data_IF_136296740385
#
_entry.id   IF_136296740385
#
_cell.length_a   1.000
_cell.length_b   1.000
_cell.length_c   1.000
_cell.angle_alpha   90.00
_cell.angle_beta   90.00
_cell.angle_gamma   90.00
#
_symmetry.space_group_name_H-M   'P 1'
#
loop_
_entity.id
_entity.type
_entity.pdbx_description
1 polymer ?
#
# COMPACT_ATOMS: atom_id res chain seq x y z
N UNK A 1 44.12 -14.88 87.27
CA UNK A 1 42.74 -14.77 86.95
C UNK A 1 41.64 -13.87 86.66
N UNK A 2 41.56 -13.26 85.37
CA UNK A 2 40.76 -12.05 85.10
C UNK A 2 41.30 -11.63 83.82
N UNK A 3 41.49 -12.17 82.73
CA UNK A 3 41.49 -11.69 81.40
C UNK A 3 40.89 -12.44 80.36
N UNK A 4 39.63 -12.93 81.04
CA UNK A 4 39.17 -14.13 79.36
C UNK A 4 37.62 -13.21 79.25
N UNK A 5 36.93 -12.46 79.72
CA UNK A 5 35.53 -11.84 79.45
C UNK A 5 35.43 -11.00 78.81
N UNK A 6 36.86 -10.22 77.99
CA UNK A 6 36.13 -8.91 76.90
C UNK A 6 36.01 -9.24 75.80
N UNK A 7 36.46 -10.31 74.95
CA UNK A 7 36.94 -10.72 74.06
C UNK A 7 35.40 -11.30 73.05
N UNK A 8 34.07 -12.03 73.51
CA UNK A 8 33.22 -12.12 73.32
C UNK A 8 31.99 -11.40 73.28
N UNK A 9 31.74 -10.03 72.84
CA UNK A 9 30.95 -8.79 72.73
C UNK A 9 31.04 -8.06 71.37
N UNK A 10 32.15 -8.44 70.45
CA UNK A 10 32.69 -7.54 69.32
C UNK A 10 32.06 -8.04 67.99
N UNK A 11 31.46 -9.01 68.09
CA UNK A 11 31.45 -10.07 66.75
C UNK A 11 29.81 -10.40 66.45
N UNK A 12 28.62 -9.29 67.11
CA UNK A 12 27.65 -9.12 66.70
C UNK A 12 27.03 -8.11 66.18
N UNK A 13 27.30 -7.50 65.64
CA UNK A 13 26.98 -5.97 64.98
C UNK A 13 27.43 -5.79 63.40
N UNK A 14 27.33 -6.43 62.39
CA UNK A 14 27.02 -5.66 61.31
C UNK A 14 26.50 -6.88 60.25
N UNK A 15 25.30 -7.04 60.75
CA UNK A 15 24.60 -7.82 59.68
C UNK A 15 23.04 -7.50 59.40
N UNK A 16 22.99 -6.15 59.69
CA UNK A 16 21.54 -5.31 59.75
C UNK A 16 21.20 -4.05 58.60
N UNK A 17 22.81 -4.35 57.89
CA UNK A 17 22.45 -2.87 56.52
C UNK A 17 22.68 -3.33 54.81
N UNK A 18 22.01 -4.86 54.88
CA UNK A 18 22.02 -4.78 53.74
C UNK A 18 20.38 -5.58 53.13
N UNK A 19 19.67 -4.25 52.96
CA UNK A 19 18.33 -4.16 52.28
C UNK A 19 17.60 -3.21 52.39
N UNK A 20 17.17 -2.91 51.09
CA UNK A 20 16.42 -2.45 50.30
C UNK A 20 17.09 -0.68 49.41
N UNK A 21 17.76 -1.76 48.78
CA UNK A 21 17.87 -1.48 46.71
C UNK A 21 16.55 -1.80 46.43
N UNK A 22 15.55 -0.92 46.86
CA UNK A 22 14.48 -0.64 45.91
C UNK A 22 14.65 -0.66 44.35
N UNK A 23 14.42 -1.57 43.69
CA UNK A 23 14.52 -0.83 42.05
C UNK A 23 13.46 -0.36 41.98
N UNK A 24 13.58 1.03 42.00
CA UNK A 24 12.63 2.12 41.41
C UNK A 24 12.71 1.79 39.77
N UNK A 25 12.01 0.86 39.91
CA UNK A 25 11.61 0.70 38.17
C UNK A 25 10.97 1.89 37.63
N UNK A 26 11.15 3.04 37.68
CA UNK A 26 10.60 4.20 37.22
C UNK A 26 9.97 3.28 35.82
N UNK A 27 8.24 3.31 35.41
CA UNK A 27 8.27 2.11 34.07
C UNK A 27 8.22 3.23 33.13
N UNK A 28 9.09 2.86 32.18
CA UNK A 28 9.78 3.52 31.47
C UNK A 28 8.56 3.69 30.22
N UNK A 29 8.34 5.20 29.84
CA UNK A 29 7.66 5.35 29.34
C UNK A 29 7.32 5.26 27.88
N UNK A 30 6.41 4.08 28.02
CA UNK A 30 5.90 4.29 26.33
C UNK A 30 5.38 4.99 25.29
N UNK A 31 6.56 5.81 24.69
CA UNK A 31 6.69 6.99 23.69
C UNK A 31 6.09 6.27 22.18
N UNK A 32 6.13 4.89 22.03
CA UNK A 32 5.30 4.60 20.89
C UNK A 32 4.02 3.53 21.27
N UNK A 33 3.47 3.98 20.55
CA UNK A 33 1.97 3.48 20.68
C UNK A 33 1.17 3.69 19.38
N UNK A 34 0.31 3.06 19.02
CA UNK A 34 -1.05 2.84 18.01
C UNK A 34 -1.16 3.81 17.79
N UNK A 35 -1.51 5.39 18.93
CA UNK A 35 -2.14 6.48 19.03
C UNK A 35 -1.21 7.64 18.80
N UNK A 36 0.36 7.53 19.50
CA UNK A 36 1.11 8.52 19.86
C UNK A 36 2.38 7.48 19.03
N UNK A 37 3.42 8.43 18.49
CA UNK A 37 4.75 8.19 18.14
C UNK A 37 4.83 8.64 16.54
N UNK A 38 5.79 7.61 16.01
CA UNK A 38 5.97 7.79 14.63
C UNK A 38 6.40 6.51 14.13
N UNK A 39 6.07 6.05 12.20
CA UNK A 39 6.05 5.25 11.62
C UNK A 39 6.95 5.73 10.25
N UNK A 40 7.68 4.99 9.91
CA UNK A 40 9.05 5.09 8.66
C UNK A 40 8.15 4.20 7.81
N UNK A 41 7.90 4.60 6.68
CA UNK A 41 7.08 3.98 5.71
C UNK A 41 8.21 3.86 4.01
N UNK A 42 8.47 2.88 3.81
CA UNK A 42 8.57 2.98 1.84
C UNK A 42 7.41 2.11 1.07
N UNK A 43 7.24 3.02 -0.05
CA UNK A 43 5.92 2.65 -0.59
C UNK A 43 6.35 2.81 -1.94
N UNK A 44 5.87 1.68 -3.03
CA UNK A 44 5.71 1.88 -4.33
C UNK A 44 5.28 2.71 -4.78
N UNK A 45 6.14 3.61 -5.52
CA UNK A 45 5.74 4.87 -6.25
C UNK A 45 4.18 4.77 -6.72
N UNK A 46 3.88 3.68 -7.17
CA UNK A 46 2.93 3.35 -7.99
C UNK A 46 1.53 3.55 -7.39
N UNK A 47 1.74 3.38 -6.15
CA UNK A 47 0.54 3.55 -4.85
C UNK A 47 0.64 4.79 -3.98
N UNK A 48 1.54 5.47 -4.56
CA UNK A 48 1.33 6.92 -3.72
C UNK A 48 -0.06 7.67 -3.76
N UNK A 49 -0.91 7.26 -4.27
CA UNK A 49 -2.42 8.33 -4.09
C UNK A 49 -3.00 7.61 -2.77
N UNK A 50 -3.44 6.12 -2.93
CA UNK A 50 -3.84 5.32 -1.83
C UNK A 50 -3.18 5.05 -0.11
N UNK A 51 -1.32 5.04 -0.74
CA UNK A 51 -0.86 5.09 0.63
C UNK A 51 -1.30 6.74 1.11
N UNK A 52 -0.71 7.79 1.11
CA UNK A 52 -1.56 8.89 1.05
C UNK A 52 -2.96 9.77 2.21
N UNK A 53 -3.92 8.58 1.09
CA UNK A 53 -5.63 8.33 1.52
C UNK A 53 -5.46 7.93 3.22
N UNK A 54 -4.85 6.50 3.38
CA UNK A 54 -4.59 5.98 4.48
C UNK A 54 -3.84 6.72 5.35
N UNK A 55 -2.77 6.90 5.28
CA UNK A 55 -2.11 8.17 6.24
C UNK A 55 -2.61 9.21 6.23
N UNK A 56 -3.64 10.14 5.35
CA UNK A 56 -4.37 11.21 5.82
C UNK A 56 -5.32 10.72 6.80
N UNK A 57 -6.15 9.71 6.75
CA UNK A 57 -7.17 9.00 7.47
C UNK A 57 -6.83 8.61 8.92
N UNK A 58 -5.82 7.93 9.13
CA UNK A 58 -4.95 7.79 9.80
C UNK A 58 -4.54 8.69 10.90
N UNK A 59 -3.81 9.25 10.59
CA UNK A 59 -3.65 10.91 11.41
C UNK A 59 -4.93 11.30 11.57
N UNK A 60 -6.05 11.60 10.91
CA UNK A 60 -7.15 12.30 10.94
C UNK A 60 -7.94 11.57 12.59
N UNK A 61 -7.72 10.28 12.58
CA UNK A 61 -7.79 9.15 13.87
C UNK A 61 -7.22 9.71 14.94
N UNK A 62 -5.81 9.90 14.45
CA UNK A 62 -4.70 9.45 16.15
C UNK A 62 -4.03 10.90 15.48
N UNK A 63 -3.94 12.21 16.08
CA UNK A 63 -3.57 13.31 15.38
C UNK A 63 -2.13 13.11 16.17
N UNK A 64 -1.91 12.69 17.09
CA UNK A 64 -0.38 12.98 18.00
C UNK A 64 0.73 11.84 16.92
N UNK A 65 0.07 11.29 15.56
CA UNK A 65 0.81 10.35 15.11
C UNK A 65 1.81 11.08 13.60
N UNK A 66 3.20 10.74 13.48
CA UNK A 66 3.67 11.11 12.36
C UNK A 66 4.26 10.46 11.31
N UNK A 67 4.32 10.40 9.99
CA UNK A 67 4.85 9.55 9.36
C UNK A 67 5.68 9.83 8.65
N UNK A 68 7.05 9.24 8.23
CA UNK A 68 8.47 9.49 6.93
C UNK A 68 7.70 8.59 6.21
N UNK A 69 7.90 9.02 4.94
CA UNK A 69 7.48 8.11 4.10
C UNK A 69 8.13 8.39 2.73
N UNK A 70 9.05 7.37 2.22
CA UNK A 70 9.69 7.45 0.79
C UNK A 70 8.82 6.72 -0.24
N UNK A 71 8.94 7.09 -1.48
CA UNK A 71 8.04 6.56 -2.57
C UNK A 71 9.96 6.32 -3.18
N UNK A 72 9.26 4.73 -3.62
CA UNK A 72 10.78 3.99 -4.57
C UNK A 72 10.08 2.76 -5.22
N UNK A 73 10.92 2.08 -6.50
CA UNK A 73 10.50 1.14 -6.99
C UNK A 73 10.48 0.05 -5.85
N UNK A 74 9.04 -1.19 -6.14
CA UNK A 74 8.74 -1.88 -5.15
C UNK A 74 9.91 -3.08 -4.50
N UNK A 75 11.10 -3.11 -5.27
CA UNK A 75 12.15 -3.92 -4.93
C UNK A 75 13.17 -3.41 -3.87
N UNK A 76 13.22 -1.76 -4.19
CA UNK A 76 13.60 -0.95 -3.33
C UNK A 76 13.51 -0.79 -1.76
N UNK A 77 11.73 -0.63 -1.50
CA UNK A 77 10.81 -0.73 -0.67
C UNK A 77 11.32 -1.88 0.64
N UNK A 78 10.73 -3.35 -0.63
CA UNK A 78 11.45 -4.37 -0.16
C UNK A 78 12.96 -4.41 0.45
N UNK A 79 13.74 -3.86 0.55
CA UNK A 79 15.22 -4.18 0.62
C UNK A 79 14.98 -2.85 1.78
N UNK A 80 14.94 -1.75 1.85
CA UNK A 80 15.05 -1.09 2.74
C UNK A 80 14.15 -1.71 3.97
N UNK A 81 13.22 -2.78 4.09
CA UNK A 81 12.61 -3.09 5.32
C UNK A 81 13.52 -3.93 5.82
N UNK A 82 14.27 -5.40 4.69
CA UNK A 82 15.15 -6.05 4.76
C UNK A 82 16.38 -5.69 5.86
N UNK A 83 16.42 -4.13 5.03
CA UNK A 83 18.02 -3.46 5.80
C UNK A 83 17.23 -2.86 7.38
N UNK A 84 16.31 -3.28 7.65
CA UNK A 84 15.69 -2.64 9.26
C UNK A 84 15.67 -0.75 8.65
N UNK A 85 15.81 -0.21 7.43
CA UNK A 85 15.88 0.91 7.06
C UNK A 85 14.16 2.08 7.63
N UNK A 86 12.99 0.99 7.29
CA UNK A 86 11.67 0.74 7.39
C UNK A 86 11.34 0.22 8.04
N UNK A 87 9.94 0.68 9.14
CA UNK A 87 9.09 -0.21 9.46
C UNK A 87 8.23 -0.55 9.07
N UNK A 88 7.64 -0.78 7.48
CA UNK A 88 6.55 -0.80 6.93
C UNK A 88 6.66 -0.65 5.34
N UNK A 89 6.19 -1.64 4.69
CA UNK A 89 6.37 -1.80 3.40
C UNK A 89 4.71 -1.49 2.28
N UNK A 90 4.76 -1.00 1.66
CA UNK A 90 3.48 -0.90 0.68
C UNK A 90 3.96 -1.30 -0.63
N UNK A 91 3.61 -2.53 -1.12
CA UNK A 91 3.85 -2.90 -2.44
C UNK A 91 2.86 -3.88 -2.93
N UNK A 92 2.99 -4.69 -4.34
CA UNK A 92 2.03 -4.86 -4.94
C UNK A 92 2.15 -6.63 -5.06
N UNK A 93 3.04 -7.19 -4.54
CA UNK A 93 2.75 -8.20 -4.40
C UNK A 93 3.30 -9.06 -2.52
N UNK A 94 2.98 -10.41 -2.56
CA UNK A 94 3.66 -11.13 -1.39
C UNK A 94 5.83 -11.17 -1.72
N UNK A 95 5.91 -11.08 -0.49
CA UNK A 95 7.50 -12.03 -0.28
C UNK A 95 7.65 -13.15 -1.12
N UNK A 96 8.90 -13.14 -1.70
CA UNK A 96 9.31 -14.02 -2.08
C UNK A 96 10.08 -15.12 -1.60
N UNK A 97 10.12 -16.36 -0.99
CA UNK A 97 10.75 -17.40 -0.46
C UNK A 97 12.12 -16.80 -0.25
N UNK A 98 13.04 -16.20 -0.43
CA UNK A 98 14.43 -15.44 -0.85
C UNK A 98 14.26 -14.16 0.81
N UNK A 99 13.22 -13.71 0.40
CA UNK A 99 12.78 -12.22 1.54
C UNK A 99 12.25 -13.28 2.45
N UNK A 100 11.32 -13.81 2.46
CA UNK A 100 10.56 -14.58 3.77
C UNK A 100 11.49 -15.21 4.83
N UNK A 101 12.68 -15.92 4.20
CA UNK A 101 14.06 -16.75 4.85
C UNK A 101 14.28 -15.33 5.99
N UNK A 102 14.48 -13.96 5.90
CA UNK A 102 14.85 -13.21 6.49
C UNK A 102 14.12 -12.88 7.93
N UNK A 103 12.43 -13.08 7.46
CA UNK A 103 11.68 -13.73 8.37
C UNK A 103 12.29 -14.66 9.64
N UNK A 104 12.30 -15.42 8.94
CA UNK A 104 12.61 -16.80 9.85
C UNK A 104 14.19 -17.11 10.49
N UNK A 105 14.78 -16.17 10.11
CA UNK A 105 16.15 -15.26 10.52
C UNK A 105 16.20 -14.68 11.60
N UNK A 106 15.15 -13.93 11.97
CA UNK A 106 14.55 -12.85 12.76
C UNK A 106 13.75 -13.63 13.89
N UNK A 107 13.09 -14.76 13.51
CA UNK A 107 12.74 -15.28 14.43
C UNK A 107 11.00 -14.37 14.28
N UNK A 108 11.10 -13.91 13.13
CA UNK A 108 9.67 -13.07 13.19
C UNK A 108 8.69 -13.97 12.45
N UNK A 109 7.66 -13.72 13.12
CA UNK A 109 6.66 -14.42 11.81
C UNK A 109 6.04 -13.49 10.82
N UNK A 110 6.35 -14.36 9.59
CA UNK A 110 6.01 -13.59 7.66
C UNK A 110 4.36 -13.67 8.14
N UNK A 111 3.64 -12.69 8.07
CA UNK A 111 2.00 -12.57 8.20
C UNK A 111 1.86 -11.45 7.00
N UNK A 112 1.68 -11.69 5.76
CA UNK A 112 1.29 -10.41 4.89
C UNK A 112 0.11 -10.09 5.20
N UNK A 113 -0.29 -8.96 4.95
CA UNK A 113 -1.39 -7.91 5.14
C UNK A 113 -1.86 -7.35 4.00
N UNK A 114 -3.03 -8.12 3.28
CA UNK A 114 -3.43 -7.90 1.98
C UNK A 114 -4.48 -6.48 2.01
N UNK A 115 -4.56 -5.71 1.51
CA UNK A 115 -5.41 -3.72 2.18
C UNK A 115 -6.64 -4.16 0.87
N UNK A 116 -5.77 -3.95 -0.42
CA UNK A 116 -6.55 -3.98 -1.84
C UNK A 116 -6.55 -4.86 -2.75
N UNK A 117 -7.50 -4.70 -3.32
CA UNK A 117 -7.10 -5.05 -5.18
C UNK A 117 -7.36 -3.81 -5.62
N UNK A 118 -6.45 -3.63 -6.22
CA UNK A 118 -6.04 -2.35 -7.38
C UNK A 118 -5.79 -3.38 -8.94
N UNK A 119 -5.94 -2.22 -9.89
CA UNK A 119 -5.39 -2.65 -10.87
C UNK A 119 -3.91 -1.80 -11.65
N UNK A 120 -3.71 -2.72 -12.68
CA UNK A 120 -2.67 -2.28 -13.46
C UNK A 120 -3.66 -1.21 -14.86
N UNK A 121 -3.55 -0.04 -15.16
CA UNK A 121 -4.37 0.88 -15.71
C UNK A 121 -3.49 1.13 -17.06
N UNK A 122 -4.41 0.60 -18.48
CA UNK A 122 -3.50 0.90 -19.73
C UNK A 122 -4.18 2.56 -19.94
N UNK A 123 -3.48 2.98 -20.12
CA UNK A 123 -3.81 4.50 -20.45
C UNK A 123 -3.40 4.96 -21.68
N UNK A 124 -4.49 5.45 -22.75
CA UNK A 124 -3.51 6.47 -23.91
C UNK A 124 -4.56 7.72 -24.03
N UNK A 125 -4.10 8.64 -25.18
CA UNK A 125 -4.20 9.56 -25.34
C UNK A 125 -5.87 9.83 -25.93
N UNK A 126 -6.74 10.81 -25.62
CA UNK A 126 -7.85 11.17 -25.66
C UNK A 126 -8.53 10.95 -27.02
N UNK A 127 -7.72 10.81 -27.75
CA UNK A 127 -7.43 11.32 -29.53
C UNK A 127 -6.74 9.91 -30.24
N UNK A 128 -6.52 9.22 -29.69
CA UNK A 128 -6.12 7.89 -29.94
C UNK A 128 -7.05 6.93 -30.31
N UNK A 129 -6.75 6.60 -31.34
CA UNK A 129 -7.65 5.42 -32.52
C UNK A 129 -8.27 4.03 -31.78
N UNK A 130 -7.08 3.42 -30.50
CA UNK A 130 -7.03 2.56 -29.76
C UNK A 130 -8.38 2.25 -28.91
N UNK A 131 -8.96 1.28 -28.62
CA UNK A 131 -10.11 1.56 -27.45
C UNK A 131 -10.36 0.05 -27.02
N UNK A 132 -9.24 -0.79 -27.28
CA UNK A 132 -9.17 -2.09 -26.69
C UNK A 132 -7.86 -2.72 -26.93
N UNK A 133 -7.36 -3.55 -26.28
CA UNK A 133 -6.28 -4.34 -26.80
C UNK A 133 -6.30 -6.00 -25.92
N UNK A 134 -5.89 -6.46 -26.60
CA UNK A 134 -5.39 -7.97 -26.10
C UNK A 134 -4.62 -8.44 -25.50
N UNK A 135 -4.28 -9.95 -24.53
CA UNK A 135 -3.27 -10.12 -23.84
C UNK A 135 -2.42 -10.35 -24.75
N UNK A 136 -2.61 -11.07 -25.86
CA UNK A 136 -1.57 -11.45 -27.15
C UNK A 136 -0.94 -10.46 -27.72
N UNK A 137 -1.79 -9.09 -27.66
CA UNK A 137 -1.30 -7.68 -28.63
C UNK A 137 -0.77 -7.24 -27.36
N UNK A 138 -0.40 -6.99 -26.26
CA UNK A 138 -0.05 -6.51 -25.09
C UNK A 138 1.35 -7.15 -25.13
N UNK A 139 1.31 -8.43 -25.52
CA UNK A 139 2.34 -9.68 -25.08
C UNK A 139 3.36 -9.46 -26.55
N UNK A 140 2.98 -8.88 -27.51
CA UNK A 140 3.84 -8.62 -28.95
C UNK A 140 4.28 -6.95 -28.74
N UNK A 141 4.16 -6.48 -27.81
CA UNK A 141 4.99 -4.90 -27.49
C UNK A 141 6.25 -5.50 -26.83
N UNK A 142 6.16 -6.34 -26.16
CA UNK A 142 7.23 -6.86 -25.32
C UNK A 142 8.22 -8.03 -26.28
N UNK A 143 8.22 -8.35 -26.81
CA UNK A 143 8.74 -9.35 -27.85
C UNK A 143 9.26 -9.04 -29.31
N UNK A 144 8.81 -7.44 -29.54
CA UNK A 144 8.28 -7.28 -30.98
C UNK A 144 9.52 -5.39 -31.18
N UNK A 145 10.47 -5.25 -30.82
CA UNK A 145 10.72 -3.64 -31.03
C UNK A 145 10.05 -3.08 -31.99
N UNK A 146 9.60 -3.38 -33.04
CA UNK A 146 9.38 -2.83 -34.50
C UNK A 146 7.83 -2.83 -34.38
N UNK A 147 7.06 -3.38 -33.00
CA UNK A 147 5.46 -3.12 -32.81
C UNK A 147 5.10 -2.06 -32.96
N UNK A 148 3.95 -1.53 -33.86
CA UNK A 148 3.22 -0.24 -33.73
C UNK A 148 2.95 0.34 -32.83
N UNK A 149 2.74 -0.23 -31.62
CA UNK A 149 2.08 0.55 -30.30
C UNK A 149 3.93 0.23 -29.53
N UNK A 150 3.94 1.45 -28.86
CA UNK A 150 4.97 1.30 -27.68
C UNK A 150 4.31 1.67 -26.31
N UNK A 151 4.85 0.87 -25.20
CA UNK A 151 5.01 0.90 -23.93
C UNK A 151 5.35 2.14 -22.74
N UNK A 152 4.79 2.93 -22.10
CA UNK A 152 5.52 3.56 -21.13
C UNK A 152 5.21 3.80 -19.69
N UNK A 153 6.18 3.56 -18.58
CA UNK A 153 6.15 3.04 -17.14
C UNK A 153 7.15 4.46 -16.82
N UNK A 154 6.52 4.06 -15.20
CA UNK A 154 6.57 5.29 -14.37
C UNK A 154 8.52 5.20 -13.81
N UNK A 155 9.08 4.03 -14.37
CA UNK A 155 10.89 3.99 -14.39
C UNK A 155 10.64 2.68 -14.70
N UNK A 156 11.91 2.50 -14.99
CA UNK A 156 12.80 1.72 -15.41
C UNK A 156 12.50 0.38 -14.33
N UNK A 157 12.24 0.49 -13.03
CA UNK A 157 11.94 -0.81 -12.32
C UNK A 157 10.68 -0.56 -11.57
N UNK A 158 9.67 -0.12 -12.15
CA UNK A 158 8.02 0.07 -11.98
C UNK A 158 7.58 -1.50 -11.35
N UNK A 159 6.97 -1.44 -10.67
CA UNK A 159 5.80 -2.31 -10.06
C UNK A 159 4.92 -2.71 -10.95
N UNK A 160 4.49 -1.76 -11.97
CA UNK A 160 3.70 -2.04 -13.17
C UNK A 160 4.22 -2.60 -13.77
N UNK A 161 5.64 -2.75 -14.29
CA UNK A 161 6.08 -3.66 -15.56
C UNK A 161 6.38 -4.62 -14.98
N UNK A 162 6.79 -5.33 -14.01
CA UNK A 162 6.96 -6.20 -13.02
C UNK A 162 5.77 -7.16 -13.40
N UNK A 163 4.66 -6.80 -12.70
CA UNK A 163 3.35 -6.96 -12.84
C UNK A 163 3.09 -7.58 -14.14
N UNK A 164 2.91 -7.03 -15.15
CA UNK A 164 2.77 -7.25 -16.38
C UNK A 164 3.74 -8.44 -17.15
N UNK A 165 5.23 -7.89 -16.64
CA UNK A 165 6.02 -8.87 -17.19
C UNK A 165 5.60 -10.82 -16.79
N UNK A 166 5.24 -10.49 -15.49
CA UNK A 166 4.55 -11.85 -14.79
C UNK A 166 3.39 -12.02 -15.08
N UNK A 167 2.33 -11.39 -15.46
CA UNK A 167 1.14 -11.95 -16.06
C UNK A 167 1.32 -12.39 -16.93
N UNK A 168 2.35 -11.92 -18.23
CA UNK A 168 2.47 -12.06 -19.51
C UNK A 168 3.40 -13.55 -19.55
N UNK A 169 4.17 -13.73 -18.54
CA UNK A 169 5.13 -14.61 -18.30
C UNK A 169 6.37 -13.98 -19.36
N UNK A 170 6.57 -13.09 -19.52
CA UNK A 170 8.09 -12.65 -20.06
C UNK A 170 9.52 -12.34 -19.04
N UNK A 171 10.14 -13.05 -19.54
CA UNK A 171 11.58 -12.80 -18.31
C UNK A 171 12.67 -11.70 -18.87
N UNK A 172 12.58 -11.73 -20.53
CA UNK A 172 13.78 -10.90 -21.18
C UNK A 172 12.63 -10.01 -21.94
N UNK A 173 12.92 -8.64 -21.52
CA UNK A 173 12.75 -7.60 -22.25
C UNK A 173 13.51 -6.62 -23.46
N UNK A 174 14.82 -7.64 -24.17
CA UNK A 174 15.55 -6.61 -24.53
C UNK A 174 14.94 -6.24 -26.28
N UNK A 175 14.70 -6.96 -26.63
CA UNK A 175 13.41 -6.56 -28.01
C UNK A 175 11.98 -5.91 -27.45
N UNK A 176 11.92 -5.17 -26.34
CA UNK A 176 10.25 -5.01 -25.97
C UNK A 176 10.28 -3.14 -26.73
N UNK A 177 9.47 -2.74 -27.22
CA UNK A 177 8.97 -1.43 -27.36
C UNK A 177 8.53 -0.80 -26.08
N UNK A 178 9.42 -0.57 -25.36
CA UNK A 178 8.90 0.07 -24.08
C UNK A 178 9.91 1.19 -23.55
N UNK A 179 9.50 2.51 -22.98
CA UNK A 179 9.74 3.05 -22.45
C UNK A 179 9.92 3.44 -20.86
N UNK A 180 10.36 4.12 -19.91
CA UNK A 180 11.17 4.62 -18.85
C UNK A 180 10.55 6.25 -19.02
N UNK A 181 9.51 6.65 -18.26
CA UNK A 181 9.61 8.04 -17.61
C UNK A 181 10.13 7.97 -16.29
N UNK A 182 10.03 9.72 -15.79
CA UNK A 182 10.45 9.85 -14.29
C UNK A 182 9.36 10.27 -13.31
N UNK A 183 8.66 9.28 -12.58
CA UNK A 183 7.77 9.05 -12.09
C UNK A 183 5.84 8.96 -13.23
N UNK A 184 5.16 8.87 -12.03
CA UNK A 184 4.20 8.24 -13.03
C UNK A 184 2.97 9.42 -13.26
N UNK A 185 3.71 10.71 -13.08
CA UNK A 185 3.22 11.79 -13.22
C UNK A 185 3.33 12.35 -14.91
N UNK A 186 4.98 12.07 -14.96
CA UNK A 186 5.31 12.37 -16.46
C UNK A 186 4.70 11.39 -17.17
N UNK A 187 4.47 10.43 -16.59
CA UNK A 187 3.37 9.18 -17.75
C UNK A 187 2.33 9.49 -18.19
N UNK A 188 1.55 10.78 -17.25
CA UNK A 188 0.43 11.08 -17.71
C UNK A 188 0.47 12.24 -18.78
N UNK A 189 1.51 13.15 -18.12
CA UNK A 189 1.55 14.39 -19.53
C UNK A 189 2.30 13.67 -20.77
N UNK A 190 2.76 12.59 -20.98
CA UNK A 190 3.39 12.19 -22.12
C UNK A 190 2.49 11.32 -22.89
N UNK A 191 1.40 10.65 -21.91
CA UNK A 191 1.03 10.14 -23.12
C UNK A 191 -0.61 11.36 -23.60
N UNK A 192 -0.94 12.19 -23.02
CA UNK A 192 -1.58 13.70 -22.82
C UNK A 192 -1.44 14.12 -24.07
N UNK A 193 0.24 13.64 -24.43
CA UNK A 193 0.93 14.60 -25.90
C UNK A 193 1.06 13.90 -27.11
N UNK A 194 0.93 12.32 -26.72
CA UNK A 194 1.07 11.40 -28.24
C UNK A 194 -0.06 10.44 -28.15
N UNK A 195 -0.44 10.53 -28.97
CA UNK A 195 -1.40 9.27 -29.32
C UNK A 195 -0.85 8.31 -29.73
N UNK A 196 -0.17 7.65 -30.15
CA UNK A 196 0.36 6.63 -30.47
C UNK A 196 0.94 5.39 -29.52
N UNK A 197 0.74 6.13 -28.11
CA UNK A 197 1.76 5.20 -27.05
C UNK A 197 0.28 4.89 -26.13
N UNK A 198 0.87 3.69 -24.94
CA UNK A 198 -0.09 3.35 -24.42
C UNK A 198 0.69 3.40 -22.68
N UNK A 199 0.24 4.28 -22.15
CA UNK A 199 0.47 4.29 -20.11
C UNK A 199 0.35 3.03 -19.64
N UNK A 200 1.60 2.90 -18.49
CA UNK A 200 0.93 2.04 -17.83
C UNK A 200 1.31 2.78 -16.26
N UNK A 201 0.02 2.82 -15.53
CA UNK A 201 -0.21 3.14 -14.35
C UNK A 201 -0.90 2.35 -13.28
N UNK A 202 -0.62 2.58 -12.34
CA UNK A 202 -1.64 2.04 -10.86
C UNK A 202 -2.86 2.95 -11.06
N UNK A 203 -4.38 1.70 -11.35
CA UNK A 203 -5.48 2.49 -11.15
C UNK A 203 -5.93 3.44 -10.32
N UNK A 204 -5.43 3.58 -9.11
CA UNK A 204 -5.81 4.23 -7.81
C UNK A 204 -5.31 5.91 -8.26
N UNK A 205 -4.04 5.59 -9.21
CA UNK A 205 -4.38 7.24 -9.52
C UNK A 205 -5.41 7.77 -10.03
N UNK A 206 -6.26 7.20 -10.82
CA UNK A 206 -7.04 7.89 -11.56
C UNK A 206 -8.63 7.13 -11.29
N UNK A 207 -8.42 6.86 -10.20
CA UNK A 207 -10.01 5.93 -9.56
C UNK A 207 -10.74 6.65 -8.54
N UNK A 208 -10.21 7.41 -8.21
CA UNK A 208 -11.34 8.57 -6.79
C UNK A 208 -11.55 9.39 -7.67
N UNK A 209 -13.27 9.31 -8.27
CA UNK A 209 -13.50 10.50 -8.72
C UNK A 209 -14.01 11.57 -8.09
N UNK A 210 -13.86 11.86 -6.58
CA UNK A 210 -14.02 13.26 -5.87
C UNK A 210 -12.93 13.72 -5.76
N UNK A 211 -11.78 13.79 -6.26
CA UNK A 211 -10.20 13.93 -6.08
C UNK A 211 -9.95 14.35 -7.29
N UNK A 212 -9.53 15.64 -6.68
CA UNK A 212 -9.12 17.29 -7.99
C UNK A 212 -7.99 16.73 -9.05
N UNK A 213 -6.91 16.11 -8.08
CA UNK A 213 -5.93 15.86 -8.79
C UNK A 213 -6.21 14.77 -9.71
N UNK A 214 -6.96 13.00 -9.49
CA UNK A 214 -7.14 12.22 -10.09
C UNK A 214 -8.01 13.01 -11.67
N UNK A 215 -8.91 13.81 -11.16
CA UNK A 215 -10.07 14.70 -12.41
C UNK A 215 -8.69 15.50 -13.29
N UNK A 216 -8.03 16.19 -12.72
CA UNK A 216 -6.72 16.47 -13.78
C UNK A 216 -5.91 15.78 -14.42
N UNK A 217 -5.79 14.41 -13.77
CA UNK A 217 -4.59 13.36 -14.79
C UNK A 217 -5.69 12.61 -16.04
N UNK A 218 -7.29 12.76 -15.75
CA UNK A 218 -8.14 12.33 -16.53
C UNK A 218 -8.51 13.14 -17.72
N UNK A 219 -8.14 14.18 -17.74
CA UNK A 219 -8.44 15.24 -18.61
C UNK A 219 -7.78 15.10 -20.07
N UNK A 220 -6.65 14.59 -20.08
CA UNK A 220 -5.78 14.43 -21.61
C UNK A 220 -5.88 13.18 -21.77
N UNK A 221 -6.71 12.04 -21.22
CA UNK A 221 -6.29 10.91 -21.67
C UNK A 221 -7.69 10.06 -21.29
N UNK A 222 -7.61 8.58 -21.55
CA UNK A 222 -8.52 7.45 -20.91
C UNK A 222 -8.13 6.25 -21.37
N UNK A 223 -8.88 5.45 -20.40
CA UNK A 223 -8.47 4.15 -20.03
C UNK A 223 -8.85 2.99 -21.11
N UNK A 224 -8.06 2.57 -21.26
CA UNK A 224 -8.17 1.44 -22.56
C UNK A 224 -8.45 0.19 -21.70
N UNK A 225 -9.48 -0.75 -22.67
CA UNK A 225 -10.19 -1.70 -21.84
C UNK A 225 -9.05 -2.85 -22.44
N UNK A 226 -9.23 -3.64 -21.55
CA UNK A 226 -8.62 -4.99 -21.91
C UNK A 226 -9.44 -6.48 -22.38
N UNK A 227 -9.03 -7.18 -23.02
CA UNK A 227 -10.23 -8.41 -23.51
C UNK A 227 -9.72 -9.06 -22.25
N UNK A 228 -10.92 -9.95 -21.72
CA UNK A 228 -10.96 -11.25 -21.18
C UNK A 228 -11.54 -12.18 -21.71
N UNK A 229 -10.43 -12.95 -22.15
CA UNK A 229 -10.30 -14.25 -23.29
C UNK A 229 -11.28 -15.03 -22.93
N UNK A 230 -11.62 -15.42 -21.47
CA UNK A 230 -12.75 -16.05 -20.95
C UNK A 230 -14.21 -16.06 -20.98
N UNK A 231 -14.23 -14.36 -20.98
CA UNK A 231 -15.65 -13.83 -21.58
C UNK A 231 -15.69 -13.66 -22.93
N UNK A 232 -14.73 -13.31 -23.35
CA UNK A 232 -14.59 -12.62 -25.22
C UNK A 232 -15.13 -11.14 -25.22
N UNK A 233 -14.90 -10.68 -24.11
CA UNK A 233 -15.11 -9.13 -24.20
C UNK A 233 -14.02 -8.29 -23.41
N UNK A 234 -14.33 -7.04 -23.67
CA UNK A 234 -13.24 -6.28 -23.26
C UNK A 234 -13.83 -5.22 -21.90
N UNK A 235 -12.78 -4.90 -20.89
CA UNK A 235 -13.00 -4.55 -19.67
C UNK A 235 -12.08 -3.36 -19.33
N UNK A 236 -12.76 -2.64 -19.06
CA UNK A 236 -12.03 -1.44 -18.09
C UNK A 236 -11.96 -1.66 -16.51
N UNK A 237 -10.57 -0.86 -16.23
CA UNK A 237 -10.64 -1.43 -14.61
C UNK A 237 -11.90 -0.29 -13.52
N UNK A 238 -12.44 -0.47 -14.01
CA UNK A 238 -14.04 0.22 -13.27
C UNK A 238 -14.11 -0.61 -11.75
N UNK A 239 -14.75 -0.09 -10.89
CA UNK A 239 -14.86 -0.68 -9.58
C UNK A 239 -16.06 -2.03 -9.85
N UNK A 240 -16.71 -2.12 -10.76
CA UNK A 240 -17.78 -3.37 -11.06
C UNK A 240 -16.66 -4.21 -11.42
N UNK A 241 -16.24 -3.96 -12.39
CA UNK A 241 -15.61 -5.29 -13.09
C UNK A 241 -14.14 -5.22 -12.17
N UNK A 242 -13.55 -4.82 -11.31
CA UNK A 242 -12.56 -5.16 -10.57
C UNK A 242 -13.47 -6.12 -9.54
N UNK A 243 -14.38 -5.75 -8.79
CA UNK A 243 -15.32 -6.75 -8.27
C UNK A 243 -15.55 -7.82 -8.42
N UNK A 244 -16.24 -7.99 -10.28
CA UNK A 244 -16.50 -9.19 -10.66
C UNK A 244 -15.17 -10.03 -11.52
N UNK A 245 -14.57 -9.13 -11.20
CA UNK A 245 -12.60 -10.33 -11.87
C UNK A 245 -13.13 -10.43 -13.15
N UNK A 246 -13.51 -9.30 -13.90
CA UNK A 246 -13.57 -9.10 -14.79
C UNK A 246 -12.66 -8.45 -16.09
N UNK A 247 -12.02 -7.46 -15.65
CA UNK A 247 -10.83 -6.97 -15.49
C UNK A 247 -9.52 -7.71 -15.71
N UNK A 248 -8.19 -8.04 -16.67
CA UNK A 248 -7.30 -8.71 -16.59
C UNK A 248 -6.02 -8.61 -15.72
N UNK A 249 -6.05 -7.27 -15.55
CA UNK A 249 -4.85 -6.80 -15.33
C UNK A 249 -5.15 -6.46 -13.68
N UNK A 250 -5.77 -6.89 -13.16
CA UNK A 250 -6.13 -6.75 -11.70
C UNK A 250 -4.76 -7.31 -10.63
N UNK A 251 -4.76 -6.47 -9.19
CA UNK A 251 -3.37 -6.71 -8.46
C UNK A 251 -4.12 -6.13 -7.04
N UNK A 252 -3.28 -7.65 -5.77
CA UNK A 252 -3.06 -6.76 -4.69
C UNK A 252 -2.51 -5.69 -4.37
N UNK A 253 -2.60 -4.84 -2.90
CA UNK A 253 -1.91 -3.80 -2.05
C UNK A 253 -1.48 -4.90 -1.19
N UNK A 254 -0.70 -5.01 -0.71
CA UNK A 254 -0.04 -5.84 0.66
C UNK A 254 0.68 -4.55 1.90
N UNK A 255 0.55 -4.56 2.61
CA UNK A 255 1.61 -3.87 3.38
C UNK A 255 2.47 -5.32 4.19
N UNK A 256 3.95 -5.17 4.60
CA UNK A 256 4.35 -5.83 5.48
C UNK A 256 5.33 -5.25 6.30
N UNK A 257 5.55 -5.52 7.69
CA UNK A 257 6.28 -4.98 8.51
C UNK A 257 7.31 -6.28 9.36
N UNK A 258 8.56 -5.91 9.91
CA UNK A 258 9.69 -6.72 10.35
C UNK A 258 8.98 -6.09 11.87
N UNK A 259 8.10 -5.52 12.50
CA UNK A 259 7.97 -5.27 14.09
C UNK A 259 7.12 -5.73 14.89
N UNK A 260 7.97 -6.49 15.64
CA UNK A 260 7.07 -7.26 16.77
C UNK A 260 6.32 -6.55 17.61
N UNK A 261 6.79 -5.09 17.72
CA UNK A 261 6.44 -4.51 18.89
C UNK A 261 4.88 -4.01 18.74
N UNK A 262 4.16 -3.37 19.32
CA UNK A 262 2.78 -2.74 19.11
C UNK A 262 3.27 -1.41 18.84
N UNK A 263 3.37 -0.54 18.25
CA UNK A 263 3.48 1.04 17.72
C UNK A 263 2.62 1.28 16.69
N UNK A 264 3.17 2.50 16.55
CA UNK A 264 2.44 3.53 15.00
C UNK A 264 2.06 2.36 13.82
N UNK A 265 3.63 1.55 13.72
CA UNK A 265 3.67 0.63 12.64
C UNK A 265 2.73 -0.47 12.49
N UNK A 266 3.05 -0.86 13.24
CA UNK A 266 1.42 -2.24 13.39
C UNK A 266 -0.23 -1.58 13.20
N UNK A 267 -0.08 -0.52 14.26
CA UNK A 267 -1.20 0.16 14.31
C UNK A 267 -1.83 0.78 12.76
N UNK A 268 -0.97 1.36 11.83
CA UNK A 268 -0.93 1.92 10.63
C UNK A 268 -1.82 0.26 10.16
N UNK A 269 -0.99 -0.93 10.25
CA UNK A 269 -1.49 -1.89 9.47
C UNK A 269 -2.76 -2.38 9.61
N UNK A 270 -2.96 -2.61 10.70
CA UNK A 270 -4.56 -2.97 11.51
C UNK A 270 -5.49 -1.81 11.08
N UNK A 271 -5.20 -0.79 10.88
CA UNK A 271 -6.15 0.53 10.76
C UNK A 271 -6.65 0.37 9.05
N UNK A 272 -5.38 0.45 8.49
CA UNK A 272 -5.67 0.11 6.86
C UNK A 272 -6.47 -1.18 6.12
N UNK A 273 -6.63 -1.83 7.52
CA UNK A 273 -7.32 -3.59 7.19
C UNK A 273 -8.46 -3.47 8.15
N UNK A 274 -8.91 -2.48 9.11
CA UNK A 274 -9.64 -2.16 9.57
C UNK A 274 -11.25 -1.28 8.68
N UNK A 275 -12.11 -1.94 9.11
CA UNK A 275 -13.51 -1.06 8.87
C UNK A 275 -12.95 0.36 8.32
N UNK A 276 -12.82 1.58 9.46
CA UNK A 276 -12.17 2.51 8.26
C UNK A 276 -11.34 3.27 7.11
N UNK A 277 -10.04 2.02 7.18
CA UNK A 277 -9.02 1.65 6.50
C UNK A 277 -9.73 1.40 4.84
N UNK A 278 -10.45 0.43 5.20
CA UNK A 278 -11.32 -0.16 4.20
C UNK A 278 -12.41 0.53 3.76
N UNK A 279 -13.04 1.52 4.28
CA UNK A 279 -13.62 2.50 3.95
C UNK A 279 -13.22 3.68 3.27
N UNK A 280 -11.63 4.08 3.14
CA UNK A 280 -10.59 4.68 2.61
C UNK A 280 -10.37 4.08 0.86
N UNK A 281 -9.94 2.62 0.87
CA UNK A 281 -9.85 2.07 -0.41
C UNK A 281 -11.29 2.24 -0.98
N UNK A 282 -12.22 1.96 -0.27
CA UNK A 282 -13.73 1.92 -1.63
C UNK A 282 -14.11 3.54 -2.05
N UNK A 283 -13.33 4.36 -1.04
CA UNK A 283 -13.64 5.65 -1.20
C UNK A 283 -12.66 6.10 -2.87
N UNK A 284 -11.33 5.46 -2.59
CA UNK A 284 -10.78 5.81 -3.89
C UNK A 284 -10.38 5.10 -4.86
N UNK A 285 -11.85 4.03 -5.37
CA UNK A 285 -12.55 3.16 -5.85
C UNK A 285 -11.69 2.12 -6.01
N UNK A 286 -10.88 1.71 -5.35
CA UNK A 286 -10.49 0.34 -5.16
C UNK A 286 -11.51 -0.73 -4.38
N UNK A 287 -10.75 -2.43 -4.83
CA UNK A 287 -11.94 -3.26 -3.94
C UNK A 287 -11.41 -3.59 -2.68
N UNK A 288 -12.23 -3.08 -1.62
CA UNK A 288 -11.96 -3.30 -0.06
C UNK A 288 -11.39 -5.11 -0.28
N UNK A 289 -9.86 -5.68 0.31
CA UNK A 289 -9.92 -6.61 0.55
C UNK A 289 -10.81 -7.27 2.19
N UNK A 290 -11.30 -6.50 2.86
CA UNK A 290 -11.70 -7.48 3.89
C UNK A 290 -13.23 -7.09 4.03
N UNK A 291 -14.46 -7.66 3.88
CA UNK A 291 -16.02 -7.19 3.61
C UNK A 291 -16.09 -6.49 4.74
N UNK A 292 -16.80 -4.96 4.30
CA UNK A 292 -16.95 -4.07 5.38
C UNK A 292 -18.74 -4.57 6.01
N UNK A 293 -18.84 -4.95 6.97
CA UNK A 293 -20.50 -5.25 7.62
C UNK A 293 -21.29 -4.12 7.24
N UNK A 294 -22.57 -3.56 6.01
CA UNK A 294 -23.16 -2.82 5.80
C UNK A 294 -24.48 -2.76 6.86
N UNK A 295 -24.45 -2.05 7.82
CA UNK A 295 -25.58 -1.98 8.97
C UNK A 295 -26.76 -1.33 8.25
N UNK A 296 -27.48 -1.07 7.50
CA UNK A 296 -28.64 -0.51 7.44
C UNK A 296 -29.90 -0.40 8.89
N UNK A 297 -30.31 1.05 9.02
CA UNK A 297 -30.95 1.31 10.20
C UNK A 297 -32.13 1.77 9.34
N UNK A 298 -33.59 0.88 9.48
CA UNK A 298 -34.80 1.59 8.46
C UNK A 298 -35.47 1.80 9.55
N UNK A 299 -35.80 3.11 9.39
CA UNK A 299 -36.62 4.39 10.06
C UNK A 299 -37.92 4.24 9.25
N UNK A 300 -38.74 3.81 10.01
CA UNK A 300 -39.77 3.46 9.77
C UNK A 300 -41.20 4.38 10.04
N UNK A 301 -40.42 5.94 10.22
CA UNK A 301 -41.12 6.81 10.85
C UNK A 301 -41.61 7.32 9.50
N UNK A 302 -42.95 7.94 9.14
CA UNK A 302 -43.88 8.29 7.70
C UNK A 302 -42.78 9.55 7.54
N UNK A 303 -42.07 9.67 6.34
CA UNK A 303 -41.30 11.02 5.88
C UNK A 303 -42.28 12.02 5.79
N UNK A 304 -42.34 13.21 6.58
CA UNK A 304 -43.02 14.43 6.77
C UNK A 304 -42.71 15.20 5.12
N UNK A 305 -43.63 15.30 3.79
CA UNK A 305 -42.66 15.20 2.82
C UNK A 305 -43.09 17.04 2.47
N UNK A 306 -43.82 17.52 3.69
CA UNK A 306 -43.52 19.17 3.93
C UNK A 306 -42.20 19.74 4.41
N UNK A 307 -41.66 19.07 5.34
CA UNK A 307 -39.88 19.22 5.89
C UNK A 307 -39.10 19.29 4.63
N UNK A 308 -39.61 18.48 3.09
CA UNK A 308 -38.53 18.49 2.25
C UNK A 308 -38.50 19.77 0.94
N UNK A 309 -39.51 20.60 1.04
CA UNK A 309 -39.96 22.01 0.56
C UNK A 309 -38.59 22.97 0.73
N UNK A 310 -38.55 23.03 2.02
CA UNK A 310 -37.86 24.17 2.96
C UNK A 310 -36.19 24.34 2.56
N UNK A 311 -35.82 22.71 1.50
CA UNK A 311 -34.30 23.06 1.17
C UNK A 311 -34.09 23.11 0.26
N UNK A 312 -34.58 23.91 -0.60
CA UNK A 312 -34.23 24.25 -2.28
C UNK A 312 -34.08 25.57 -2.11
#
# INVERSE_FOLDING_TARGET
>A
MKLTFFLRLLVFTPLLGAGIVSCNYAPQEVTDTIRRGSATIAADESLKPIVEAQIQAYKAHYPETTFDVVYVPEQRAINLMLQDSVEVIVVTRELNEKEIAFFDQKKIKYEPAPMALDAVALIVNNGSDLNTITINELKNIFVNKSARKKLVFDNSNSSNLGFIKSKLNIDNIENANIFAADGNAEVFDFIARNKNVIGVVGNNWISDKDNRRADSLRKGIRTLKVVNEAVGKAFGPSVDNLRDRNYPLERLIYLHTTQSKWGVAKGFIRFSCSQIGQLVVEKMGLIPYYIIPKVYIIDNTPVNKNKLKDKK
#
